data_IF_167061321027
#
_entry.id   IF_167061321027
#
_cell.length_a   1.000
_cell.length_b   1.000
_cell.length_c   1.000
_cell.angle_alpha   90.00
_cell.angle_beta   90.00
_cell.angle_gamma   90.00
#
_symmetry.space_group_name_H-M   'P 1'
#
loop_
_entity.id
_entity.type
_entity.pdbx_description
1 polymer ?
#
# COMPACT_ATOMS: atom_id res chain seq x y z
N UNK A 1 31.04 23.17 -16.24
CA UNK A 1 30.83 22.61 -17.52
C UNK A 1 28.70 22.56 -16.92
N UNK A 2 28.17 23.20 -18.76
CA UNK A 2 27.08 22.91 -18.14
C UNK A 2 26.27 21.55 -17.99
N UNK A 3 25.16 21.03 -16.91
CA UNK A 3 24.74 19.79 -17.15
C UNK A 3 23.91 19.89 -18.39
N UNK A 4 24.21 18.58 -19.13
CA UNK A 4 23.74 17.61 -20.26
C UNK A 4 22.14 18.22 -20.29
N UNK A 5 20.91 18.55 -21.28
CA UNK A 5 19.81 18.94 -21.38
C UNK A 5 19.37 17.33 -21.69
N UNK A 6 18.15 17.30 -20.64
CA UNK A 6 17.61 16.23 -20.54
C UNK A 6 16.70 15.86 -21.68
N UNK A 7 16.71 14.26 -22.34
CA UNK A 7 16.35 14.23 -22.97
C UNK A 7 14.45 14.17 -23.34
N UNK A 8 14.13 14.76 -24.29
CA UNK A 8 12.56 14.93 -24.26
C UNK A 8 11.77 13.84 -23.96
N UNK A 9 12.28 12.29 -24.43
CA UNK A 9 11.92 10.91 -24.07
C UNK A 9 12.04 10.75 -22.44
N UNK A 10 12.90 11.49 -21.93
CA UNK A 10 12.79 11.38 -19.85
C UNK A 10 11.35 11.93 -19.56
N UNK A 11 11.27 12.97 -20.13
CA UNK A 11 10.59 13.79 -19.39
C UNK A 11 9.09 13.22 -19.12
N UNK A 12 8.28 13.46 -18.19
CA UNK A 12 6.96 12.74 -17.41
C UNK A 12 6.10 13.74 -16.99
N UNK A 13 4.47 14.34 -17.21
CA UNK A 13 4.12 14.53 -17.09
C UNK A 13 3.28 14.07 -15.12
N UNK A 14 3.89 14.92 -14.13
CA UNK A 14 3.25 14.37 -12.45
C UNK A 14 2.35 15.70 -12.26
N UNK A 15 0.87 14.55 -12.04
CA UNK A 15 0.41 15.75 -11.32
C UNK A 15 0.26 15.35 -9.11
N UNK A 16 0.89 16.77 -8.51
CA UNK A 16 1.08 16.31 -7.40
C UNK A 16 -0.06 17.46 -6.63
N UNK A 17 -0.62 16.91 -5.48
CA UNK A 17 -1.47 18.06 -5.08
C UNK A 17 -0.70 18.64 -4.80
N UNK A 18 -1.46 20.02 -4.59
CA UNK A 18 -1.31 21.50 -4.88
C UNK A 18 -0.43 21.80 -3.50
N UNK A 19 -0.61 21.25 -2.06
CA UNK A 19 0.16 21.50 -1.03
C UNK A 19 1.41 20.70 -1.26
N UNK A 20 1.86 19.54 -2.00
CA UNK A 20 2.71 19.12 -1.84
C UNK A 20 4.03 19.62 -3.13
N UNK A 21 3.70 20.77 -3.78
CA UNK A 21 4.26 21.06 -5.33
C UNK A 21 5.48 22.01 -4.54
N UNK A 22 7.22 21.31 -4.77
CA UNK A 22 7.99 22.08 -4.56
C UNK A 22 8.25 23.67 -4.57
N UNK A 23 8.31 24.41 -3.63
CA UNK A 23 8.48 26.27 -3.97
C UNK A 23 9.38 26.04 -5.09
N UNK A 24 8.40 26.77 -6.09
CA UNK A 24 9.33 27.47 -7.48
C UNK A 24 10.64 28.46 -7.52
N UNK A 25 10.81 28.76 -6.35
CA UNK A 25 12.12 29.74 -6.17
C UNK A 25 12.46 29.28 -4.40
N UNK A 26 13.88 28.90 -4.45
CA UNK A 26 14.54 28.70 -3.49
C UNK A 26 14.42 29.74 -2.38
N UNK A 27 14.22 28.94 -1.17
CA UNK A 27 14.03 30.44 -0.28
C UNK A 27 14.97 31.68 0.20
N UNK A 28 14.92 32.54 -0.30
CA UNK A 28 15.81 33.70 -0.64
C UNK A 28 15.61 33.87 1.41
N UNK A 29 16.65 33.48 2.42
CA UNK A 29 16.80 33.74 3.80
C UNK A 29 17.66 32.87 4.73
N UNK A 30 18.66 33.86 4.82
CA UNK A 30 20.07 33.45 5.55
C UNK A 30 19.43 32.98 7.42
N UNK A 31 18.98 32.07 8.04
CA UNK A 31 18.67 32.18 9.29
C UNK A 31 17.13 31.50 9.34
N UNK A 32 16.81 30.14 9.74
CA UNK A 32 15.83 29.21 9.69
C UNK A 32 15.40 28.04 9.22
N UNK A 33 15.58 27.27 9.67
CA UNK A 33 15.52 25.99 8.66
C UNK A 33 14.09 25.21 8.22
N UNK A 34 13.43 25.99 7.31
CA UNK A 34 12.30 25.97 6.70
C UNK A 34 12.44 25.15 5.48
N UNK A 35 13.28 23.63 5.32
CA UNK A 35 13.87 23.20 4.24
C UNK A 35 11.90 22.61 3.61
N UNK A 36 12.16 23.99 2.36
CA UNK A 36 11.04 23.17 1.38
C UNK A 36 10.96 21.85 1.08
N UNK A 37 9.45 21.62 1.09
CA UNK A 37 9.28 20.16 0.66
C UNK A 37 10.05 19.34 -0.57
N UNK A 38 10.84 18.43 -0.16
CA UNK A 38 11.99 17.63 -1.02
C UNK A 38 11.68 16.81 -1.09
N UNK A 39 11.09 16.36 -2.39
CA UNK A 39 10.24 15.38 -3.20
C UNK A 39 12.00 14.06 -2.98
N UNK A 40 11.72 13.68 -2.12
CA UNK A 40 12.53 12.05 -1.79
C UNK A 40 11.64 10.92 -2.59
N UNK A 41 12.55 10.44 -4.09
CA UNK A 41 12.03 9.46 -4.48
C UNK A 41 12.73 7.67 -3.78
N UNK A 42 11.26 7.29 -3.58
CA UNK A 42 11.45 5.76 -2.93
C UNK A 42 11.19 5.15 -4.17
N UNK A 43 11.86 3.30 -4.10
CA UNK A 43 11.23 2.89 -4.88
C UNK A 43 11.64 1.31 -3.74
N UNK A 44 10.31 0.53 -3.97
CA UNK A 44 9.76 -0.33 -2.55
C UNK A 44 9.10 -1.33 -3.23
N UNK A 45 8.76 -2.30 -2.50
CA UNK A 45 8.23 -3.67 -3.35
C UNK A 45 6.27 -3.10 -3.05
N UNK A 46 5.71 -3.70 -3.86
CA UNK A 46 4.24 -3.32 -4.09
C UNK A 46 3.40 -4.44 -2.65
N UNK A 47 3.11 -3.58 -1.51
CA UNK A 47 2.30 -4.43 -0.36
C UNK A 47 1.95 -6.20 -0.51
N UNK A 48 1.18 -6.24 -1.92
CA UNK A 48 0.06 -7.20 -2.17
C UNK A 48 0.72 -8.31 -3.19
N UNK A 49 1.76 -7.45 -3.96
CA UNK A 49 3.23 -8.15 -4.88
C UNK A 49 4.14 -7.86 -4.45
N UNK A 50 4.96 -8.73 -3.44
CA UNK A 50 6.43 -7.73 -3.18
C UNK A 50 7.38 -7.48 -4.54
N UNK A 51 7.01 -8.69 -5.45
CA UNK A 51 7.77 -8.76 -6.83
C UNK A 51 7.77 -7.84 -7.50
N UNK A 52 7.08 -6.48 -7.29
CA UNK A 52 6.62 -5.38 -8.10
C UNK A 52 7.08 -4.40 -7.62
N UNK A 53 7.73 -3.67 -7.89
CA UNK A 53 8.44 -2.56 -7.47
C UNK A 53 7.70 -1.48 -8.14
N UNK A 54 7.24 -0.45 -7.27
CA UNK A 54 6.61 0.79 -7.49
C UNK A 54 7.36 1.97 -6.95
N UNK A 55 7.28 3.43 -7.42
CA UNK A 55 7.70 4.58 -7.41
C UNK A 55 6.77 5.48 -6.13
N UNK A 56 7.33 5.43 -5.11
CA UNK A 56 7.26 6.28 -4.26
C UNK A 56 7.59 8.05 -4.36
N UNK A 57 7.27 8.57 -3.50
CA UNK A 57 7.85 9.83 -2.92
C UNK A 57 7.68 11.00 -1.84
N UNK A 58 8.69 11.10 -0.86
CA UNK A 58 7.90 11.91 0.37
C UNK A 58 7.55 13.50 0.21
N UNK A 59 6.81 14.06 0.23
CA UNK A 59 6.78 15.25 0.70
C UNK A 59 6.02 15.99 2.14
N UNK A 60 7.25 16.39 2.80
CA UNK A 60 6.77 16.97 4.15
C UNK A 60 6.63 15.39 5.23
N UNK A 61 5.45 15.22 5.85
CA UNK A 61 4.46 14.34 6.16
C UNK A 61 3.63 13.40 5.40
N UNK A 62 3.76 13.49 3.85
CA UNK A 62 2.87 12.31 3.15
C UNK A 62 4.08 11.48 2.50
N UNK A 63 3.86 10.47 2.28
CA UNK A 63 3.99 9.36 1.09
C UNK A 63 3.01 9.57 0.30
N UNK A 64 3.12 9.41 -1.09
CA UNK A 64 2.73 9.17 -2.15
C UNK A 64 2.95 8.51 -3.39
N UNK A 65 2.18 7.71 -3.50
CA UNK A 65 2.41 6.35 -4.89
C UNK A 65 2.28 6.88 -6.19
N UNK A 66 3.57 6.52 -6.66
CA UNK A 66 2.64 7.27 -8.14
C UNK A 66 2.81 6.39 -9.10
N UNK A 67 1.43 6.65 -9.23
CA UNK A 67 0.37 5.66 -10.48
C UNK A 67 0.45 6.53 -11.75
N UNK A 68 0.67 5.27 -13.18
CA UNK A 68 0.73 5.72 -14.03
C UNK A 68 -1.00 5.45 -14.42
N UNK A 69 -1.56 6.75 -15.06
CA UNK A 69 -2.47 6.43 -16.01
C UNK A 69 -2.55 5.81 -16.69
N UNK A 70 -2.91 4.82 -17.29
CA UNK A 70 -2.99 4.14 -18.42
C UNK A 70 -4.91 4.14 -18.75
N UNK A 71 -4.82 5.87 -19.61
CA UNK A 71 -6.28 6.01 -19.96
C UNK A 71 -6.04 4.77 -21.47
N UNK A 72 -6.97 3.91 -21.41
CA UNK A 72 -7.08 3.35 -22.46
C UNK A 72 -7.58 3.91 -23.86
N UNK A 73 -7.64 5.32 -23.67
CA UNK A 73 -8.25 6.37 -24.79
C UNK A 73 -7.55 6.50 -25.76
N UNK A 74 -6.84 5.67 -26.44
CA UNK A 74 -6.15 5.64 -28.35
C UNK A 74 -4.78 6.30 -28.04
N UNK A 75 -4.27 6.86 -28.85
CA UNK A 75 -3.00 7.22 -28.70
C UNK A 75 -3.15 8.72 -28.58
N UNK A 76 -2.64 9.39 -27.69
CA UNK A 76 -2.78 10.33 -26.70
C UNK A 76 -1.12 11.28 -27.07
N UNK A 77 -1.01 12.48 -27.15
CA UNK A 77 0.51 13.06 -26.85
C UNK A 77 0.23 14.62 -26.13
N UNK A 78 1.03 15.18 -25.52
CA UNK A 78 1.11 16.37 -24.98
C UNK A 78 1.99 17.13 -25.37
N UNK A 79 1.21 18.80 -25.55
CA UNK A 79 2.29 19.44 -25.98
C UNK A 79 2.60 20.79 -24.65
N UNK A 80 3.85 20.60 -23.98
CA UNK A 80 4.37 21.15 -23.50
C UNK A 80 4.97 22.74 -23.50
N UNK A 81 4.72 23.73 -23.03
CA UNK A 81 5.23 24.87 -22.96
C UNK A 81 7.13 24.69 -23.28
N UNK A 82 7.81 25.63 -24.21
CA UNK A 82 7.53 26.09 -24.74
C UNK A 82 6.91 25.56 -26.24
N UNK A 83 7.82 24.54 -26.66
CA UNK A 83 7.33 23.22 -27.99
C UNK A 83 8.06 22.19 -27.91
N UNK A 84 7.19 21.23 -26.74
CA UNK A 84 7.70 19.92 -26.30
C UNK A 84 6.73 18.99 -26.30
N UNK A 85 7.10 18.01 -27.31
CA UNK A 85 5.78 17.18 -27.42
C UNK A 85 6.19 15.82 -26.97
N UNK A 86 5.44 15.32 -25.95
CA UNK A 86 5.23 13.82 -25.52
C UNK A 86 4.32 13.22 -26.10
N UNK A 87 5.17 11.88 -26.31
CA UNK A 87 4.69 11.13 -27.86
C UNK A 87 3.21 9.98 -27.13
N UNK A 88 3.61 9.75 -25.75
CA UNK A 88 2.85 9.00 -24.86
C UNK A 88 1.98 10.06 -23.88
N UNK A 89 1.92 10.86 -24.19
CA UNK A 89 1.16 11.60 -23.15
C UNK A 89 1.12 10.89 -21.51
N UNK A 90 1.96 10.63 -21.16
CA UNK A 90 1.77 9.91 -20.15
C UNK A 90 1.69 10.28 -18.29
N UNK A 91 0.42 10.34 -17.55
CA UNK A 91 0.27 10.94 -16.66
C UNK A 91 0.39 10.12 -15.71
N UNK A 92 1.67 10.63 -14.76
CA UNK A 92 2.06 10.21 -13.55
C UNK A 92 0.65 10.79 -12.59
N UNK A 93 0.32 10.04 -11.56
CA UNK A 93 -0.48 10.55 -10.40
C UNK A 93 -0.04 10.47 -9.04
N UNK A 94 0.73 11.41 -8.45
CA UNK A 94 0.82 11.02 -7.21
C UNK A 94 -0.49 11.16 -6.36
N UNK A 95 -0.28 9.81 -5.64
CA UNK A 95 -1.87 9.33 -4.87
C UNK A 95 -1.23 9.30 -3.41
N UNK A 96 -2.04 10.21 -2.12
CA UNK A 96 -1.36 10.15 -1.12
C UNK A 96 -1.78 8.67 -0.47
N UNK A 97 -0.80 7.67 -0.10
CA UNK A 97 -0.72 6.55 0.68
C UNK A 97 -0.55 6.67 2.03
N UNK A 98 -0.92 5.55 2.85
CA UNK A 98 -0.96 5.47 3.75
C UNK A 98 0.64 4.72 4.65
N UNK A 99 1.26 5.41 5.33
CA UNK A 99 2.60 4.52 5.43
C UNK A 99 2.46 3.57 5.88
N UNK A 100 1.92 2.84 6.84
CA UNK A 100 1.73 2.59 7.58
C UNK A 100 1.27 0.63 6.45
N UNK A 101 0.32 0.80 5.37
CA UNK A 101 0.51 -0.22 4.83
C UNK A 101 1.03 -0.61 4.15
N UNK A 102 1.99 0.21 3.44
CA UNK A 102 3.45 0.03 3.04
C UNK A 102 4.25 -1.06 4.07
N UNK A 103 4.75 -1.03 5.61
CA UNK A 103 5.10 -1.65 6.77
C UNK A 103 4.28 -3.11 6.36
N UNK A 104 3.06 -3.65 6.84
CA UNK A 104 2.31 -4.38 7.10
C UNK A 104 3.07 -5.91 6.67
N UNK A 105 3.20 -5.82 5.59
CA UNK A 105 3.87 -7.43 4.91
C UNK A 105 4.58 -7.84 5.57
N UNK A 106 5.88 -6.78 6.09
CA UNK A 106 7.43 -7.06 6.84
C UNK A 106 6.92 -7.32 8.07
N UNK A 107 6.28 -6.02 8.84
CA UNK A 107 5.94 -6.38 10.05
C UNK A 107 5.42 -8.02 10.63
N UNK A 108 4.30 -8.21 9.39
CA UNK A 108 3.64 -9.55 9.56
C UNK A 108 4.68 -10.78 9.56
N UNK A 109 5.34 -10.95 8.98
CA UNK A 109 6.54 -11.50 8.54
C UNK A 109 7.59 -12.14 9.40
N UNK A 110 8.31 -10.91 10.09
CA UNK A 110 9.26 -10.42 10.44
C UNK A 110 9.03 -10.45 11.67
N UNK A 111 8.04 -10.08 12.47
CA UNK A 111 7.43 -9.55 13.97
C UNK A 111 6.13 -9.95 14.37
N UNK A 112 5.65 -11.48 14.00
CA UNK A 112 4.07 -11.78 14.34
C UNK A 112 4.30 -12.79 15.73
N UNK A 113 5.69 -13.22 15.65
CA UNK A 113 5.97 -14.44 16.85
C UNK A 113 6.16 -13.45 17.83
N UNK A 114 7.31 -12.47 17.83
CA UNK A 114 8.86 -11.95 19.17
C UNK A 114 8.60 -10.67 18.79
N UNK A 115 9.23 -9.77 19.65
CA UNK A 115 9.30 -8.76 20.07
C UNK A 115 10.27 -8.68 18.95
N UNK A 116 10.76 -7.74 18.22
CA UNK A 116 12.08 -7.51 17.23
C UNK A 116 12.16 -6.14 17.05
N UNK A 117 13.63 -5.12 16.78
CA UNK A 117 13.81 -4.22 17.22
C UNK A 117 12.70 -3.69 15.74
N UNK A 118 13.05 -2.70 15.67
CA UNK A 118 11.83 -1.72 14.73
C UNK A 118 12.23 -1.42 13.06
N UNK A 119 13.65 -1.53 12.75
CA UNK A 119 14.53 -1.19 11.83
C UNK A 119 14.77 -2.92 11.39
N UNK A 120 14.89 -3.91 12.27
CA UNK A 120 15.10 -5.44 11.75
C UNK A 120 13.40 -5.47 10.96
N UNK A 121 12.82 -5.64 11.96
CA UNK A 121 11.43 -6.05 11.40
C UNK A 121 10.81 -5.35 10.42
N UNK A 122 10.90 -4.00 9.50
CA UNK A 122 10.36 -3.56 8.45
C UNK A 122 11.73 -4.02 7.40
N UNK A 123 13.10 -4.25 8.30
CA UNK A 123 13.81 -3.97 6.51
C UNK A 123 14.44 -4.75 6.94
N UNK A 124 15.04 -6.87 6.91
CA UNK A 124 16.01 -7.74 7.36
C UNK A 124 16.84 -7.61 6.62
N UNK A 125 17.81 -7.88 6.68
CA UNK A 125 19.02 -8.07 6.53
C UNK A 125 19.33 -8.79 4.89
N UNK A 126 18.32 -9.55 4.44
CA UNK A 126 17.88 -10.42 3.22
C UNK A 126 17.50 -9.80 2.34
N UNK A 127 16.80 -8.12 2.55
CA UNK A 127 16.48 -7.55 1.34
C UNK A 127 18.56 -6.29 0.80
N UNK A 128 17.84 -6.27 -0.38
CA UNK A 128 18.68 -5.50 -1.18
C UNK A 128 19.05 -3.82 -0.27
N UNK A 129 20.15 -3.33 -0.27
CA UNK A 129 20.95 -2.10 0.17
C UNK A 129 19.82 -1.47 0.20
N UNK A 130 19.57 -0.98 -1.00
CA UNK A 130 18.59 -0.11 -1.49
C UNK A 130 16.97 0.10 -1.03
N UNK A 131 16.47 -1.24 -1.05
CA UNK A 131 15.07 -0.85 -0.59
C UNK A 131 14.99 -1.18 1.05
N UNK A 132 16.15 -1.88 1.56
CA UNK A 132 16.58 -1.94 2.83
C UNK A 132 16.41 -0.63 3.70
N UNK A 133 17.10 0.41 2.79
CA UNK A 133 17.43 1.74 3.32
C UNK A 133 15.77 2.87 2.94
N UNK A 134 15.14 2.56 2.37
CA UNK A 134 13.95 2.96 1.89
C UNK A 134 13.59 2.41 2.85
N UNK A 135 12.41 1.12 3.19
CA UNK A 135 12.22 0.87 4.39
C UNK A 135 12.25 1.35 5.48
N UNK A 136 13.19 1.24 5.98
CA UNK A 136 13.41 2.38 7.29
C UNK A 136 13.27 3.68 6.99
N UNK A 137 13.52 4.63 6.27
CA UNK A 137 13.18 5.46 6.02
C UNK A 137 11.91 5.75 6.40
N UNK A 138 10.86 4.72 5.70
CA UNK A 138 9.53 4.91 5.72
C UNK A 138 9.32 4.40 7.21
N UNK A 139 9.89 3.21 7.67
CA UNK A 139 9.65 3.23 9.28
C UNK A 139 10.05 4.46 10.08
N UNK A 140 10.93 5.51 9.99
CA UNK A 140 11.19 6.58 10.91
C UNK A 140 10.04 7.66 10.54
N UNK A 141 9.25 7.20 9.73
CA UNK A 141 8.33 8.74 9.54
C UNK A 141 7.78 8.90 10.14
N UNK A 142 7.48 10.28 11.11
CA UNK A 142 6.91 10.52 12.23
C UNK A 142 5.32 9.68 11.79
N UNK A 143 4.40 10.00 10.74
CA UNK A 143 3.27 9.49 10.70
C UNK A 143 2.90 7.90 11.07
N UNK A 144 3.95 7.21 10.67
CA UNK A 144 4.24 5.66 10.94
C UNK A 144 4.13 5.93 12.38
N UNK A 145 5.45 6.36 13.27
CA UNK A 145 5.54 5.64 14.81
C UNK A 145 4.14 6.40 15.30
N UNK A 146 3.92 7.72 15.14
CA UNK A 146 2.93 7.60 15.99
C UNK A 146 1.43 6.80 16.25
N UNK A 147 1.52 6.40 15.03
CA UNK A 147 0.28 5.16 14.35
C UNK A 147 0.46 3.53 14.59
N UNK A 148 2.05 3.59 14.93
CA UNK A 148 2.68 1.77 14.94
C UNK A 148 1.65 1.34 16.05
N UNK A 149 1.26 1.67 17.21
CA UNK A 149 0.26 0.82 18.30
C UNK A 149 -1.05 0.53 17.62
N UNK A 150 -1.08 0.80 16.49
CA UNK A 150 -2.81 0.36 15.70
C UNK A 150 -2.25 -0.56 14.89
N UNK A 151 -1.03 -1.15 14.94
CA UNK A 151 -0.68 -2.58 14.34
C UNK A 151 0.31 -2.94 14.88
N UNK A 152 0.68 -2.71 16.04
CA UNK A 152 1.64 -3.54 16.78
C UNK A 152 1.59 -3.17 17.96
N UNK A 153 2.13 -4.49 19.05
CA UNK A 153 2.77 -4.03 20.62
C UNK A 153 4.11 -3.28 20.37
N UNK A 154 4.25 -2.83 21.67
CA UNK A 154 5.52 -1.67 21.63
C UNK A 154 6.24 -2.02 22.82
N UNK A 155 7.43 -2.12 22.80
CA UNK A 155 8.18 -2.30 24.08
C UNK A 155 9.40 -1.32 23.51
N UNK A 156 9.56 -0.33 24.61
CA UNK A 156 10.70 0.39 24.99
C UNK A 156 11.71 -0.16 25.44
N UNK A 157 12.93 -0.65 25.29
CA UNK A 157 13.78 -0.92 26.50
C UNK A 157 14.36 0.49 26.87
N UNK A 158 14.06 0.57 28.74
CA UNK A 158 14.97 1.64 29.15
C UNK A 158 16.56 1.41 28.49
N UNK A 159 16.62 2.99 28.09
CA UNK A 159 18.14 3.27 27.86
C UNK A 159 18.71 2.96 29.26
N UNK A 160 19.31 2.19 29.64
CA UNK A 160 20.26 2.18 31.01
C UNK A 160 20.33 3.69 31.80
N UNK A 161 19.74 4.46 32.41
CA UNK A 161 19.91 5.68 33.24
C UNK A 161 20.99 5.42 33.71
N UNK A 162 22.62 5.28 33.51
CA UNK A 162 23.84 5.45 33.81
C UNK A 162 24.37 6.76 33.81
N UNK A 163 23.44 7.51 34.62
CA UNK A 163 24.03 8.69 34.98
C UNK A 163 23.30 9.36 36.10
N UNK A 164 24.69 8.97 37.13
CA UNK A 164 24.78 9.88 38.11
C UNK A 164 23.59 10.01 39.45
N UNK A 165 24.15 8.77 40.66
CA UNK A 165 24.42 9.25 41.83
C UNK A 165 25.19 10.86 42.09
N UNK A 166 24.56 11.93 42.03
CA UNK A 166 24.74 12.92 42.73
C UNK A 166 23.95 13.35 43.73
N UNK A 167 24.11 13.35 45.28
CA UNK A 167 23.53 14.22 46.32
C UNK A 167 21.88 15.10 46.06
N UNK A 168 21.06 14.16 46.90
CA UNK A 168 20.38 14.41 48.06
C UNK A 168 20.10 13.42 49.30
N UNK A 169 20.24 13.27 50.19
CA UNK A 169 20.09 12.18 50.91
C UNK A 169 18.98 13.30 51.89
N UNK A 170 17.93 12.58 51.84
CA UNK A 170 17.20 13.02 53.14
C UNK A 170 15.94 12.28 53.14
N UNK A 171 15.41 11.70 53.78
CA UNK A 171 14.40 11.30 54.54
C UNK A 171 13.19 10.36 53.98
N UNK A 172 13.28 9.11 54.16
CA UNK A 172 11.54 8.40 54.66
C UNK A 172 10.53 9.04 55.42
N UNK A 173 9.77 8.51 55.73
CA UNK A 173 9.40 7.00 55.95
C UNK A 173 8.21 6.03 55.35
N UNK A 174 8.06 4.75 56.01
CA UNK A 174 7.27 3.58 55.40
C UNK A 174 5.93 4.26 56.28
N UNK A 175 4.55 3.18 55.76
CA UNK A 175 4.03 2.59 56.55
C UNK A 175 2.72 1.83 55.56
N UNK A 176 2.92 0.59 54.86
CA UNK A 176 2.22 -0.63 55.14
C UNK A 176 0.84 -0.48 54.55
N UNK A 177 0.12 -1.22 53.42
CA UNK A 177 0.24 -2.99 53.47
C UNK A 177 -1.23 -3.22 53.72
N UNK A 178 -2.02 -3.80 52.85
CA UNK A 178 -2.89 -4.76 52.61
C UNK A 178 -3.55 -5.27 50.83
N UNK A 179 -3.52 -6.62 50.86
CA UNK A 179 -3.90 -7.05 49.77
C UNK A 179 -5.19 -7.40 49.67
N UNK A 180 -5.37 -7.60 48.43
CA UNK A 180 -6.26 -8.70 47.97
C UNK A 180 -6.93 -9.28 46.43
N UNK A 181 -7.21 -10.27 46.11
CA UNK A 181 -7.78 -10.17 44.71
C UNK A 181 -8.97 -9.63 44.81
N UNK A 182 -9.36 -9.24 43.21
CA UNK A 182 -10.72 -9.55 42.44
C UNK A 182 -10.50 -9.57 40.75
N UNK A 183 -10.86 -10.81 40.38
CA UNK A 183 -11.09 -10.88 38.67
C UNK A 183 -12.65 -10.07 38.51
N UNK A 184 -12.69 -9.42 37.40
CA UNK A 184 -13.84 -9.79 36.15
C UNK A 184 -14.59 -8.91 35.66
N UNK A 185 -14.46 -8.27 34.65
CA UNK A 185 -16.15 -8.11 33.89
C UNK A 185 -15.64 -6.49 33.40
N UNK A 186 -15.53 -6.47 31.93
CA UNK A 186 -16.32 -5.99 31.08
C UNK A 186 -16.66 -4.42 31.38
N UNK A 187 -16.46 -3.47 31.12
CA UNK A 187 -17.22 -2.39 30.01
C UNK A 187 -16.70 -1.90 29.33
N UNK A 188 -17.93 -2.49 27.95
CA UNK A 188 -17.84 -1.34 26.87
C UNK A 188 -17.55 -0.36 26.36
N UNK A 189 -15.82 0.36 26.32
CA UNK A 189 -16.19 1.43 25.90
C UNK A 189 -15.32 1.38 24.68
N UNK A 190 -15.98 2.29 23.43
CA UNK A 190 -15.80 2.55 22.33
C UNK A 190 -14.51 3.62 22.53
N UNK A 191 -13.76 3.58 22.40
CA UNK A 191 -12.33 4.30 23.25
C UNK A 191 -11.52 4.68 21.31
N UNK A 192 -11.98 5.21 20.54
CA UNK A 192 -10.90 5.40 19.75
C UNK A 192 -9.60 6.32 20.24
N UNK A 193 -8.92 5.28 20.08
CA UNK A 193 -7.45 5.39 21.15
C UNK A 193 -6.96 6.94 20.32
N UNK A 194 -6.26 7.61 21.40
CA UNK A 194 -6.06 9.37 21.19
C UNK A 194 -4.77 9.05 20.09
N UNK A 195 -4.70 10.46 19.01
CA UNK A 195 -3.77 10.11 18.13
C UNK A 195 -2.34 10.82 19.25
N UNK A 196 -1.18 9.71 19.28
CA UNK A 196 -0.36 9.65 19.93
C UNK A 196 0.59 11.34 19.76
N UNK A 197 1.09 12.14 20.71
CA UNK A 197 1.14 13.32 20.79
C UNK A 197 2.59 13.42 19.75
N UNK A 198 2.75 14.62 19.23
CA UNK A 198 4.04 14.47 18.39
C UNK A 198 5.23 14.40 18.84
N UNK A 199 5.39 15.35 20.51
CA UNK A 199 6.37 14.64 21.37
C UNK A 199 6.85 13.25 21.63
N UNK A 200 5.38 12.21 21.62
CA UNK A 200 5.88 10.76 21.92
C UNK A 200 6.52 10.14 20.33
N UNK A 201 5.84 10.74 18.89
CA UNK A 201 6.63 10.27 17.98
C UNK A 201 8.13 10.36 17.60
N UNK A 202 9.07 11.95 18.56
CA UNK A 202 9.96 12.04 18.53
C UNK A 202 10.58 11.06 19.09
N UNK A 203 9.88 11.26 20.26
CA UNK A 203 10.38 9.54 21.57
C UNK A 203 10.83 8.73 20.68
N UNK A 204 9.76 7.83 20.23
CA UNK A 204 9.66 6.91 19.14
C UNK A 204 10.79 6.84 18.15
N UNK A 205 11.16 7.64 17.58
CA UNK A 205 12.24 8.28 16.63
C UNK A 205 13.60 7.64 17.32
N UNK A 206 14.01 8.26 17.99
CA UNK A 206 15.00 8.64 19.17
C UNK A 206 15.31 7.01 19.61
N UNK A 207 14.45 6.26 20.29
CA UNK A 207 14.48 5.01 20.72
C UNK A 207 14.53 4.12 19.06
N UNK A 208 14.05 4.22 18.01
CA UNK A 208 14.24 3.47 16.86
C UNK A 208 15.56 3.47 16.68
N UNK A 209 16.04 4.80 16.14
CA UNK A 209 17.30 4.99 15.91
C UNK A 209 18.82 4.57 16.52
N UNK A 210 18.20 4.22 18.33
CA UNK A 210 18.57 3.65 19.25
C UNK A 210 18.89 2.04 19.36
N UNK A 211 17.88 1.59 18.54
CA UNK A 211 17.61 0.37 18.33
C UNK A 211 16.97 -0.18 19.87
N UNK A 212 16.40 1.17 20.27
CA UNK A 212 15.61 0.58 21.46
C UNK A 212 13.69 0.43 21.39
N UNK A 213 13.66 0.39 20.16
CA UNK A 213 11.80 0.40 19.94
C UNK A 213 11.98 -1.11 19.58
N UNK A 214 11.63 -2.21 20.48
CA UNK A 214 11.01 -3.11 19.88
C UNK A 214 9.35 -3.59 19.75
N UNK A 215 9.21 -4.10 18.63
CA UNK A 215 7.38 -4.45 17.93
C UNK A 215 7.29 -5.55 18.09
N UNK A 216 5.76 -6.24 17.69
CA UNK A 216 5.52 -7.65 17.84
C UNK A 216 4.38 -7.12 16.68
N UNK A 217 4.31 -7.88 15.95
CA UNK A 217 2.72 -7.90 15.12
C UNK A 217 1.67 -7.96 15.79
N UNK A 218 0.77 -7.41 15.91
CA UNK A 218 -0.98 -7.96 16.38
C UNK A 218 -1.94 -8.28 15.24
N UNK A 219 -2.09 -9.14 14.86
CA UNK A 219 -3.75 -8.65 14.08
C UNK A 219 -4.72 -8.34 14.08
N UNK A 220 -4.77 -8.53 15.52
CA UNK A 220 -6.90 -8.23 16.15
C UNK A 220 -6.20 -6.80 16.12
N UNK A 221 -5.32 -5.50 16.47
CA UNK A 221 -5.04 -4.27 16.22
C UNK A 221 -4.92 -3.82 15.16
N UNK A 222 -3.96 -4.81 14.29
CA UNK A 222 -4.12 -4.55 12.83
C UNK A 222 -5.77 -4.49 11.63
N UNK A 223 -6.39 -5.55 12.41
CA UNK A 223 -7.92 -6.04 11.64
C UNK A 223 -8.93 -4.32 12.04
N UNK A 224 -8.66 -4.32 13.20
CA UNK A 224 -9.52 -3.33 13.80
C UNK A 224 -9.28 -1.64 13.16
N UNK A 225 -7.79 -1.65 13.28
CA UNK A 225 -7.04 -0.21 12.19
C UNK A 225 -7.83 -0.66 10.96
N UNK A 226 -7.83 -1.45 10.25
CA UNK A 226 -8.57 -1.56 9.01
C UNK A 226 -10.20 -1.28 8.81
N UNK A 227 -10.67 -2.03 9.41
CA UNK A 227 -11.81 -1.85 9.80
C UNK A 227 -12.27 -0.25 9.74
N UNK A 228 -12.05 0.24 10.33
CA UNK A 228 -11.90 1.76 10.36
C UNK A 228 -11.49 2.77 9.10
N UNK A 229 -11.00 1.58 8.38
CA UNK A 229 -9.86 2.12 7.08
C UNK A 229 -10.80 2.06 5.90
N UNK A 230 -11.85 0.93 6.04
CA UNK A 230 -12.62 0.54 5.16
C UNK A 230 -13.70 1.39 5.51
N UNK A 231 -14.15 1.33 6.46
CA UNK A 231 -15.54 2.47 6.79
C UNK A 231 -15.08 3.76 6.53
N UNK A 232 -14.18 4.17 6.95
CA UNK A 232 -13.72 5.29 6.07
C UNK A 232 -13.71 5.50 4.47
N UNK A 233 -13.20 4.26 4.25
CA UNK A 233 -13.01 4.30 2.63
C UNK A 233 -14.74 4.59 1.67
N UNK A 234 -15.40 3.67 2.44
CA UNK A 234 -16.57 3.28 2.08
C UNK A 234 -17.32 4.59 1.76
N UNK A 235 -17.42 4.90 3.35
CA UNK A 235 -18.00 6.44 3.39
C UNK A 235 -17.77 7.59 2.32
N UNK A 236 -16.78 7.56 2.01
CA UNK A 236 -16.06 8.54 0.82
C UNK A 236 -16.58 8.15 -0.32
N UNK A 237 -16.26 6.85 -0.62
CA UNK A 237 -17.14 6.36 -2.21
C UNK A 237 -18.86 6.83 -2.10
N UNK A 238 -19.34 6.44 -1.01
CA UNK A 238 -20.64 6.78 -1.07
C UNK A 238 -21.12 8.15 -1.27
N UNK A 239 -20.30 8.91 -0.80
CA UNK A 239 -20.56 10.43 -0.99
C UNK A 239 -19.79 11.04 -2.29
N UNK A 240 -19.21 10.52 -3.31
CA UNK A 240 -18.26 10.71 -4.09
C UNK A 240 -19.96 10.03 -5.25
N UNK A 241 -20.43 9.02 -4.92
CA UNK A 241 -21.10 8.96 -5.83
C UNK A 241 -22.65 9.32 -5.75
N UNK A 242 -22.97 9.92 -4.17
CA UNK A 242 -24.22 10.66 -4.50
C UNK A 242 -24.26 12.28 -5.26
N UNK A 243 -22.90 12.76 -5.47
CA UNK A 243 -22.72 13.80 -5.81
C UNK A 243 -22.97 13.92 -7.20
N UNK A 244 -22.78 12.45 -8.05
CA UNK A 244 -23.10 11.87 -9.33
C UNK A 244 -24.62 12.19 -9.66
N UNK A 245 -25.67 12.05 -8.70
CA UNK A 245 -26.95 11.58 -8.62
C UNK A 245 -27.24 12.77 -8.77
N UNK A 246 -27.23 14.21 -8.12
CA UNK A 246 -27.83 15.17 -7.90
C UNK A 246 -28.53 16.21 -8.54
N UNK A 247 -28.15 15.95 -10.04
CA UNK A 247 -28.19 17.11 -11.21
C UNK A 247 -29.39 16.62 -12.11
N UNK A 248 -30.50 16.14 -11.31
CA UNK A 248 -32.14 15.84 -11.80
C UNK A 248 -33.24 16.32 -10.77
N UNK A 249 -33.57 17.58 -10.88
CA UNK A 249 -35.10 18.09 -10.42
C UNK A 249 -35.47 17.56 -9.15
N UNK A 250 -36.18 18.51 -8.18
CA UNK A 250 -37.20 18.64 -7.42
C UNK A 250 -36.93 18.85 -5.80
N UNK A 251 -37.14 19.96 -5.49
CA UNK A 251 -37.51 20.55 -3.81
C UNK A 251 -37.70 19.30 -2.82
N UNK A 252 -37.14 19.10 -2.19
CA UNK A 252 -37.42 17.71 -0.96
C UNK A 252 -36.61 18.20 0.37
N UNK A 253 -37.25 18.60 1.18
CA UNK A 253 -36.65 18.93 2.83
C UNK A 253 -35.39 17.79 2.70
N UNK A 254 -33.84 18.40 3.38
CA UNK A 254 -33.11 17.43 3.66
C UNK A 254 -32.59 17.24 4.85
N UNK A 255 -33.47 16.73 5.83
CA UNK A 255 -32.87 15.57 6.82
C UNK A 255 -31.64 14.51 6.26
N UNK A 256 -30.74 14.90 5.83
CA UNK A 256 -29.34 14.20 5.54
C UNK A 256 -29.12 13.40 6.51
N UNK A 257 -30.01 11.99 7.68
CA UNK A 257 -29.61 11.17 7.97
C UNK A 257 -28.44 10.54 6.83
N UNK A 258 -27.65 10.11 7.31
CA UNK A 258 -26.67 9.43 6.14
C UNK A 258 -26.98 7.92 5.82
N UNK A 259 -27.96 7.81 5.05
CA UNK A 259 -28.29 5.73 4.24
C UNK A 259 -26.84 5.60 4.82
N UNK A 260 -27.45 4.26 5.17
CA UNK A 260 -26.18 3.22 5.71
C UNK A 260 -25.29 2.78 4.42
N UNK A 261 -23.94 2.76 4.16
CA UNK A 261 -23.03 2.88 2.97
C UNK A 261 -23.98 1.31 2.17
N UNK A 262 -24.00 1.65 0.86
CA UNK A 262 -24.97 1.03 -0.36
C UNK A 262 -23.77 -0.66 -0.17
N UNK A 263 -23.93 -1.88 -0.25
CA UNK A 263 -23.45 -3.06 -0.25
C UNK A 263 -22.24 -3.31 -1.12
N UNK A 264 -22.59 -2.03 -2.54
CA UNK A 264 -22.01 -1.86 -3.48
C UNK A 264 -20.50 -1.06 -3.22
N UNK A 265 -20.64 -0.04 -2.10
CA UNK A 265 -20.07 0.77 -1.87
C UNK A 265 -18.65 0.37 -0.61
N UNK A 266 -19.41 -0.75 -0.03
CA UNK A 266 -18.21 -1.66 0.94
C UNK A 266 -17.52 -2.86 0.09
N UNK A 267 -18.11 -3.45 -0.51
CA UNK A 267 -17.56 -4.01 -1.86
C UNK A 267 -16.43 -3.31 -2.50
N UNK A 268 -16.64 -2.62 -2.92
CA UNK A 268 -15.20 -1.57 -3.57
C UNK A 268 -14.40 -1.08 -2.73
N UNK A 269 -14.72 -0.54 -1.57
CA UNK A 269 -13.98 -0.32 -0.57
C UNK A 269 -12.96 -1.64 -0.04
N UNK A 270 -13.40 -2.72 0.07
CA UNK A 270 -12.70 -3.82 0.72
C UNK A 270 -11.20 -3.97 -0.73
N UNK A 271 -12.48 -4.20 -2.27
CA UNK A 271 -11.35 -4.27 -3.06
C UNK A 271 -10.34 -3.60 -3.31
N UNK A 272 -10.45 -1.89 -2.96
CA UNK A 272 -9.49 -0.90 -2.94
C UNK A 272 -8.82 -1.34 -1.83
N UNK A 273 -9.05 -1.86 -0.61
CA UNK A 273 -8.18 -1.62 0.37
C UNK A 273 -7.17 -2.89 0.51
N UNK A 274 -8.01 -4.64 -0.16
CA UNK A 274 -7.07 -5.55 -0.34
C UNK A 274 -5.87 -5.15 -1.46
N UNK A 275 -6.05 -4.44 -2.32
CA UNK A 275 -4.88 -4.34 -3.13
C UNK A 275 -3.71 -4.31 -2.35
N UNK A 276 -3.99 -3.52 -1.27
CA UNK A 276 -2.62 -3.20 -0.29
C UNK A 276 -2.45 -4.62 0.89
N UNK A 277 -2.95 -5.54 0.93
CA UNK A 277 -2.56 -6.22 1.89
C UNK A 277 -2.31 -7.67 1.21
N UNK A 278 -1.83 -7.93 1.79
CA UNK A 278 -0.92 -9.96 1.80
C UNK A 278 -2.19 -10.80 1.92
N UNK A 279 -2.36 -11.87 1.09
CA UNK A 279 -3.36 -12.67 1.08
C UNK A 279 -4.04 -12.94 2.14
N UNK A 280 -3.35 -13.58 3.11
CA UNK A 280 -3.57 -13.76 4.83
C UNK A 280 -4.26 -12.57 5.84
N UNK A 281 -3.89 -11.43 5.30
CA UNK A 281 -4.12 -10.38 5.89
C UNK A 281 -5.83 -9.94 5.47
N UNK A 282 -5.70 -9.66 4.20
CA UNK A 282 -6.90 -9.36 3.20
C UNK A 282 -8.31 -10.60 3.70
N UNK A 283 -8.06 -12.16 3.72
CA UNK A 283 -8.88 -12.96 3.96
C UNK A 283 -9.60 -12.58 5.16
N UNK A 284 -8.61 -12.05 6.10
CA UNK A 284 -8.61 -12.32 7.97
C UNK A 284 -10.02 -11.15 7.73
N UNK A 285 -9.69 -9.89 7.37
CA UNK A 285 -9.91 -8.45 7.21
C UNK A 285 -11.71 -8.83 6.50
N UNK A 286 -11.81 -9.78 5.21
CA UNK A 286 -12.69 -10.48 4.64
C UNK A 286 -13.62 -10.97 5.28
N UNK A 287 -13.09 -12.02 6.03
CA UNK A 287 -13.98 -12.57 7.14
C UNK A 287 -14.70 -12.04 8.28
N UNK A 288 -13.86 -10.79 8.75
CA UNK A 288 -14.72 -10.13 10.03
C UNK A 288 -15.26 -9.19 9.42
N UNK A 289 -15.54 -8.88 8.00
CA UNK A 289 -16.35 -7.90 7.42
C UNK A 289 -17.68 -8.50 6.92
N UNK A 290 -17.53 -10.24 7.22
CA UNK A 290 -18.81 -11.36 7.00
C UNK A 290 -19.16 -11.38 8.00
N UNK A 291 -18.70 -11.57 9.53
CA UNK A 291 -18.96 -11.73 10.25
C UNK A 291 -19.44 -10.26 11.22
N UNK A 292 -19.40 -9.36 10.70
CA UNK A 292 -19.98 -8.10 11.11
C UNK A 292 -21.27 -7.52 9.93
N UNK A 293 -21.46 -8.49 9.20
CA UNK A 293 -22.85 -8.40 8.31
C UNK A 293 -22.26 -6.76 7.28
N UNK A 294 -21.25 -6.83 7.05
CA UNK A 294 -20.93 -5.00 6.52
C UNK A 294 -20.56 -5.93 4.82
N UNK A 295 -20.10 -7.28 4.69
CA UNK A 295 -20.22 -7.90 3.52
C UNK A 295 -21.36 -8.54 3.49
N UNK A 296 -22.04 -8.51 1.49
CA UNK A 296 -22.97 -10.01 2.07
C UNK A 296 -21.75 -11.46 1.66
N UNK A 297 -22.38 -11.92 2.43
CA UNK A 297 -21.99 -13.33 2.23
C UNK A 297 -22.25 -13.90 0.51
N UNK A 298 -21.80 -13.48 -0.07
CA UNK A 298 -22.11 -14.22 -1.75
C UNK A 298 -22.14 -15.93 -1.21
N UNK A 299 -22.67 -16.34 -0.63
CA UNK A 299 -23.32 -17.28 -0.65
C UNK A 299 -22.84 -18.36 -1.80
N UNK A 300 -21.74 -19.63 -2.25
CA UNK A 300 -21.27 -19.92 -3.34
C UNK A 300 -22.77 -20.94 -3.21
N UNK A 301 -22.43 -20.65 -4.27
CA UNK A 301 -24.42 -21.75 -4.90
C UNK A 301 -24.89 -22.58 -4.50
N UNK A 302 -25.83 -22.80 -3.71
CA UNK A 302 -26.31 -23.95 -4.07
C UNK A 302 -27.05 -24.56 -5.45
N UNK A 303 -27.03 -25.92 -5.38
CA UNK A 303 -27.02 -26.81 -7.14
C UNK A 303 -28.20 -25.54 -7.92
N UNK A 304 -27.79 -25.38 -9.01
CA UNK A 304 -28.75 -25.07 -9.91
C UNK A 304 -30.02 -25.97 -9.98
N UNK A 305 -31.06 -25.87 -9.51
CA UNK A 305 -32.25 -26.91 -9.81
C UNK A 305 -32.44 -26.31 -11.41
N UNK A 306 -31.37 -26.76 -12.48
CA UNK A 306 -32.22 -27.27 -13.42
C UNK A 306 -33.67 -27.25 -13.93
N UNK A 307 -34.34 -25.82 -14.22
CA UNK A 307 -35.71 -26.12 -13.95
C UNK A 307 -35.95 -26.27 -16.06
N UNK A 308 -36.29 -28.07 -15.77
CA UNK A 308 -37.03 -28.42 -17.26
C UNK A 308 -38.21 -27.73 -17.30
N UNK A 309 -37.94 -26.61 -18.11
CA UNK A 309 -39.02 -26.34 -19.41
C UNK A 309 -39.27 -27.45 -20.31
N UNK A 310 -40.88 -28.00 -19.80
CA UNK A 310 -40.92 -28.57 -20.75
C UNK A 310 -41.50 -28.29 -22.46
N UNK A 311 -40.72 -28.52 -23.17
CA UNK A 311 -41.57 -27.81 -24.63
C UNK A 311 -42.40 -28.75 -24.90
N UNK A 312 -43.40 -27.77 -25.40
CA UNK A 312 -44.85 -27.95 -26.31
C UNK A 312 -44.44 -27.50 -27.39
N UNK A 313 -44.86 -28.51 -28.36
CA UNK A 313 -45.21 -28.32 -29.97
C UNK A 313 -45.68 -26.73 -30.14
N UNK A 314 -45.31 -26.03 -31.50
CA UNK A 314 -46.16 -25.05 -31.63
C UNK A 314 -45.69 -23.85 -32.38
N UNK A 315 -45.08 -24.48 -33.43
CA UNK A 315 -45.13 -23.58 -34.92
C UNK A 315 -44.66 -22.04 -35.22
N UNK A 316 -43.66 -21.78 -35.89
CA UNK A 316 -43.73 -20.95 -37.03
C UNK A 316 -43.07 -19.76 -36.58
N UNK A 317 -41.62 -19.71 -36.83
CA UNK A 317 -40.89 -18.71 -38.18
C UNK A 317 -40.38 -16.92 -37.72
N UNK A 318 -38.93 -17.69 -36.97
CA UNK A 318 -38.08 -16.66 -37.47
C UNK A 318 -38.52 -14.68 -37.49
N UNK A 319 -37.24 -13.93 -37.21
CA UNK A 319 -35.75 -14.09 -36.72
C UNK A 319 -35.43 -12.49 -36.38
N UNK A 320 -35.07 -12.40 -34.74
CA UNK A 320 -34.25 -11.25 -34.52
C UNK A 320 -32.97 -11.35 -34.94
N UNK A 321 -32.40 -10.49 -35.21
CA UNK A 321 -31.70 -9.15 -34.21
C UNK A 321 -30.36 -9.86 -33.02
N UNK A 322 -29.18 -9.37 -33.09
CA UNK A 322 -28.45 -8.51 -32.31
C UNK A 322 -27.65 -9.61 -31.65
N UNK A 323 -26.54 -9.04 -31.12
CA UNK A 323 -25.53 -9.41 -29.64
C UNK A 323 -25.02 -10.62 -29.54
N UNK A 324 -23.66 -11.12 -29.88
CA UNK A 324 -22.27 -9.89 -28.85
C UNK A 324 -22.35 -10.75 -27.16
N UNK A 325 -21.54 -11.37 -27.14
CA UNK A 325 -20.89 -11.64 -25.78
C UNK A 325 -20.71 -12.92 -25.65
N UNK A 326 -19.47 -13.23 -24.95
CA UNK A 326 -18.91 -14.67 -24.33
C UNK A 326 -18.77 -15.61 -24.73
N UNK A 327 -17.05 -16.32 -24.87
CA UNK A 327 -15.90 -15.67 -23.94
C UNK A 327 -15.03 -16.66 -24.56
N UNK A 328 -13.52 -16.50 -23.39
CA UNK A 328 -12.74 -17.13 -23.78
C UNK A 328 -12.78 -17.95 -23.23
N UNK A 329 -11.89 -19.32 -23.18
CA UNK A 329 -11.21 -20.27 -22.37
C UNK A 329 -12.00 -21.77 -22.64
N UNK A 330 -11.21 -22.79 -23.20
CA UNK A 330 -11.11 -23.93 -23.40
C UNK A 330 -9.62 -24.74 -23.56
N UNK A 331 -9.12 -24.75 -23.31
CA UNK A 331 -7.64 -25.45 -23.41
C UNK A 331 -8.18 -27.16 -22.90
N UNK A 332 -7.51 -27.51 -24.36
CA UNK A 332 -6.83 -29.00 -23.76
C UNK A 332 -6.26 -29.78 -25.25
N UNK A 333 -4.93 -30.34 -25.06
CA UNK A 333 -4.45 -31.74 -25.62
C UNK A 333 -4.40 -31.69 -27.49
N UNK A 334 -3.53 -31.98 -27.88
CA UNK A 334 -2.23 -32.72 -28.23
C UNK A 334 -1.28 -32.86 -29.61
N UNK A 335 -0.29 -32.98 -28.79
CA UNK A 335 0.50 -33.67 -29.71
C UNK A 335 1.16 -33.51 -31.14
N UNK A 336 2.26 -32.84 -31.88
CA UNK A 336 3.29 -33.51 -32.70
C UNK A 336 2.91 -32.95 -34.48
N UNK A 337 4.29 -32.29 -34.75
CA UNK A 337 4.58 -32.52 -36.08
C UNK A 337 4.33 -31.35 -37.11
N UNK A 338 5.30 -30.40 -37.35
CA UNK A 338 6.07 -30.68 -39.03
C UNK A 338 6.19 -29.66 -39.03
N UNK A 339 7.41 -29.77 -40.26
CA UNK A 339 8.26 -28.78 -40.48
C UNK A 339 7.42 -27.66 -41.28
N UNK A 340 9.02 -26.50 -41.83
CA UNK A 340 8.65 -26.14 -43.36
C UNK A 340 7.79 -24.55 -43.16
N UNK A 341 8.57 -23.62 -42.82
CA UNK A 341 9.60 -22.68 -43.64
C UNK A 341 9.30 -21.30 -44.67
N UNK A 342 9.96 -21.02 -44.11
CA UNK A 342 9.77 -19.62 -45.19
C UNK A 342 10.24 -18.18 -44.40
N UNK A 343 11.80 -17.80 -44.34
CA UNK A 343 12.29 -17.24 -45.08
C UNK A 343 11.99 -15.69 -44.93
N UNK A 344 12.43 -14.78 -43.80
CA UNK A 344 12.96 -12.92 -44.49
C UNK A 344 14.30 -12.98 -43.69
N UNK A 345 15.19 -12.40 -44.92
CA UNK A 345 16.34 -11.90 -44.49
C UNK A 345 16.56 -10.21 -44.24
N UNK A 346 17.39 -10.56 -42.76
CA UNK A 346 18.71 -8.98 -43.40
C UNK A 346 19.59 -9.63 -42.28
N UNK A 347 20.38 -10.07 -42.48
CA UNK A 347 22.07 -9.72 -42.62
C UNK A 347 22.33 -8.56 -41.26
N UNK A 348 23.19 -8.67 -40.29
CA UNK A 348 24.16 -8.16 -39.57
C UNK A 348 25.62 -9.29 -39.68
N UNK A 349 26.60 -8.40 -40.31
CA UNK A 349 27.62 -9.69 -40.37
C UNK A 349 28.27 -9.10 -39.10
N UNK A 350 29.27 -10.48 -38.05
CA UNK A 350 30.48 -10.55 -37.95
C UNK A 350 31.64 -9.69 -38.01
N UNK A 351 31.79 -9.12 -36.61
CA UNK A 351 33.48 -9.22 -36.20
C UNK A 351 33.59 -9.69 -35.26
N UNK A 352 34.26 -10.61 -35.38
CA UNK A 352 35.15 -11.39 -34.14
C UNK A 352 36.65 -10.94 -33.07
N UNK A 353 36.89 -11.40 -32.21
CA UNK A 353 37.89 -11.36 -31.95
C UNK A 353 37.79 -12.57 -30.18
N UNK A 354 38.73 -13.85 -30.66
CA UNK A 354 38.57 -14.79 -30.17
C UNK A 354 39.51 -14.29 -28.93
N UNK A 355 39.58 -14.47 -27.70
CA UNK A 355 40.83 -15.35 -26.57
C UNK A 355 40.10 -16.60 -25.90
N UNK A 356 40.58 -17.98 -26.15
CA UNK A 356 40.32 -19.06 -25.43
C UNK A 356 41.20 -18.87 -24.55
N UNK A 357 41.65 -19.21 -23.53
CA UNK A 357 42.30 -19.17 -22.55
C UNK A 357 41.84 -20.87 -21.25
N UNK A 358 42.20 -22.04 -22.41
CA UNK A 358 42.22 -22.96 -21.25
C UNK A 358 43.29 -22.61 -19.83
N UNK A 359 42.74 -23.21 -18.60
CA UNK A 359 43.29 -23.63 -17.42
C UNK A 359 42.91 -24.77 -16.76
N UNK A 360 43.13 -26.13 -17.19
CA UNK A 360 43.05 -27.51 -16.17
C UNK A 360 42.93 -27.65 -15.11
N UNK A 361 42.00 -28.21 -14.38
CA UNK A 361 41.61 -29.02 -13.32
C UNK A 361 43.64 -29.59 -12.28
N UNK A 362 43.40 -29.32 -11.07
CA UNK A 362 43.88 -30.49 -10.51
C UNK A 362 43.37 -30.26 -9.20
N UNK A 363 42.64 -31.94 -8.92
CA UNK A 363 42.47 -31.92 -7.33
C UNK A 363 43.41 -32.65 -6.47
N UNK A 364 43.74 -32.25 -5.42
CA UNK A 364 44.48 -33.14 -4.17
C UNK A 364 44.45 -32.40 -2.96
N UNK A 365 43.47 -32.54 -1.62
CA UNK A 365 43.15 -32.40 -0.84
C UNK A 365 44.96 -33.71 0.09
N UNK A 366 44.82 -33.84 1.19
CA UNK A 366 44.55 -33.51 2.48
C UNK A 366 44.43 -32.15 3.30
#
# INVERSE_FOLDING_TARGET
>A
MPKPLVSPSQLRLLLIPGEATPPSKPPKGRGGASAGPTLLPLSLPYPSTPDVMVDFFVSGQSIYEINKSCRSVGTCSALLPPELVLSDASLLLATPVDPLLLLLPHLKQHASKSFVPLLDAVAPTQLELQVRRNLQAVSQHPGVLRRLDFTCDIRLLNATKDETEKDTEASCPSAAATASHASAAAAAATAATPAVSAEEGKRRRAAAEEGTLFVRFNLDKTLTFLLQKHAKLAAAIAAQRGISCSSSSSSGNSNLAASPADCSSNALSFSLLSAYLTPPIATALEQRLKKDGILLITRPGGAEKICMQKTGEGSSSAAAAAAAAAAATAATKATNSSKTGTRLKRAAATAASTNTKKTQVKKKAP
#
